data_IF_200017429294
#
_entry.id   IF_200017429294
#
_cell.length_a   1.000
_cell.length_b   1.000
_cell.length_c   1.000
_cell.angle_alpha   90.00
_cell.angle_beta   90.00
_cell.angle_gamma   90.00
#
_symmetry.space_group_name_H-M   'P 1'
#
loop_
_entity.id
_entity.type
_entity.pdbx_description
1 polymer ?
#
# COMPACT_ATOMS: atom_id res chain seq x y z
N UNK A 1 -11.61 17.23 -6.14
CA UNK A 1 -12.21 15.63 -5.65
C UNK A 1 -13.67 16.11 -4.74
N UNK A 2 -14.56 14.52 -3.98
CA UNK A 2 -15.11 14.87 -3.29
C UNK A 2 -14.57 14.22 -2.32
N UNK A 3 -14.09 15.34 -0.93
CA UNK A 3 -13.63 15.20 0.30
C UNK A 3 -14.41 14.78 1.42
N UNK A 4 -14.64 13.55 2.22
CA UNK A 4 -15.08 13.10 3.34
C UNK A 4 -14.89 13.91 4.31
N UNK A 5 -15.42 15.10 4.91
CA UNK A 5 -15.69 15.77 5.85
C UNK A 5 -15.71 14.95 7.54
N UNK A 6 -15.71 13.82 7.82
CA UNK A 6 -16.44 12.98 9.19
C UNK A 6 -14.84 12.42 9.45
N UNK A 7 -15.04 11.44 10.24
CA UNK A 7 -14.08 11.02 11.33
C UNK A 7 -12.83 10.02 10.42
N UNK A 8 -11.79 9.95 10.43
CA UNK A 8 -11.17 8.38 9.64
C UNK A 8 -11.99 7.58 9.87
N UNK A 9 -12.93 7.19 11.16
CA UNK A 9 -13.49 5.61 11.62
C UNK A 9 -15.08 5.41 10.28
N UNK A 10 -15.08 6.79 10.63
CA UNK A 10 -16.42 6.83 9.67
C UNK A 10 -16.14 6.81 7.98
N UNK A 11 -15.09 7.11 7.53
CA UNK A 11 -14.34 7.25 6.51
C UNK A 11 -14.50 6.09 5.80
N UNK A 12 -13.41 4.94 6.82
CA UNK A 12 -13.43 3.80 6.72
C UNK A 12 -14.42 2.94 6.54
N UNK A 13 -15.17 3.19 7.92
CA UNK A 13 -16.28 2.06 7.66
C UNK A 13 -17.42 2.71 6.41
N UNK A 14 -17.21 3.59 5.53
CA UNK A 14 -17.93 4.17 4.62
C UNK A 14 -17.44 2.88 3.18
N UNK A 15 -16.02 3.45 3.52
CA UNK A 15 -15.43 2.49 2.16
C UNK A 15 -15.62 0.85 2.09
N UNK A 16 -15.75 0.46 4.07
CA UNK A 16 -15.78 -0.78 3.45
C UNK A 16 -16.89 -1.51 3.10
N UNK A 17 -18.22 -0.93 4.16
CA UNK A 17 -19.65 -1.40 3.29
C UNK A 17 -20.14 -0.73 1.91
N UNK A 18 -19.73 0.33 1.12
CA UNK A 18 -19.64 0.70 -0.18
C UNK A 18 -18.59 -0.54 -1.24
N UNK A 19 -17.50 -0.96 -0.92
CA UNK A 19 -16.36 -1.40 -1.31
C UNK A 19 -15.68 -0.88 -2.18
N UNK A 20 -15.17 0.53 -1.84
CA UNK A 20 -14.67 1.15 -2.54
C UNK A 20 -13.16 1.62 -1.58
N UNK A 21 -12.76 2.24 -2.63
CA UNK A 21 -11.38 2.45 -2.15
C UNK A 21 -11.04 3.94 -0.93
N UNK A 22 -10.16 3.56 -0.49
CA UNK A 22 -9.68 4.49 0.33
C UNK A 22 -8.67 5.18 0.36
N UNK A 23 -9.12 6.53 -0.01
CA UNK A 23 -7.95 7.45 -0.37
C UNK A 23 -7.71 8.52 0.64
N UNK A 24 -6.32 8.60 1.31
CA UNK A 24 -5.99 9.32 2.08
C UNK A 24 -4.42 10.13 1.74
N UNK A 25 -5.57 11.51 1.71
CA UNK A 25 -3.67 12.55 1.34
C UNK A 25 -3.81 13.32 2.39
N UNK A 26 -2.37 13.07 2.44
CA UNK A 26 -1.49 14.12 3.75
C UNK A 26 -0.88 15.40 3.04
N UNK A 27 -1.55 16.35 3.70
CA UNK A 27 -1.32 17.87 3.14
C UNK A 27 -0.40 18.16 4.01
N UNK A 28 0.95 19.56 3.82
CA UNK A 28 1.53 19.93 4.42
C UNK A 28 1.61 21.00 4.09
N UNK A 29 2.43 22.10 4.86
CA UNK A 29 2.60 23.71 4.72
C UNK A 29 3.18 24.26 3.71
N UNK A 30 3.72 23.11 2.95
CA UNK A 30 5.33 22.75 1.91
C UNK A 30 4.59 23.56 0.82
N UNK A 31 5.03 24.37 -0.27
CA UNK A 31 5.13 24.42 -1.60
C UNK A 31 4.33 23.25 -2.40
N UNK A 32 4.88 22.33 -2.51
CA UNK A 32 4.43 20.73 -2.85
C UNK A 32 3.39 20.78 -2.69
N UNK A 33 2.88 20.76 -1.21
CA UNK A 33 1.31 19.83 -1.33
C UNK A 33 0.10 21.16 -1.86
N UNK A 34 0.69 22.81 -1.95
CA UNK A 34 -0.21 23.31 -3.00
C UNK A 34 -0.23 23.11 -4.06
N UNK A 35 1.30 22.42 -4.81
CA UNK A 35 1.04 21.90 -6.40
C UNK A 35 -0.10 20.69 -6.40
N UNK A 36 0.16 20.01 -5.19
CA UNK A 36 -0.25 18.44 -5.37
C UNK A 36 -2.55 18.96 -5.12
N UNK A 37 -2.35 19.92 -4.05
CA UNK A 37 -3.98 19.90 -3.68
C UNK A 37 -4.61 20.55 -5.60
N UNK A 38 -4.16 21.46 -6.26
CA UNK A 38 -3.97 21.48 -7.46
C UNK A 38 -4.34 20.63 -8.27
N UNK A 39 -3.66 19.62 -8.16
CA UNK A 39 -3.88 18.45 -9.14
C UNK A 39 -4.96 17.56 -8.87
N UNK A 40 -5.44 17.40 -7.65
CA UNK A 40 -6.05 17.11 -6.88
C UNK A 40 -7.72 17.53 -6.98
N UNK A 41 -7.40 19.14 -7.15
CA UNK A 41 -8.83 19.79 -7.70
C UNK A 41 -9.25 19.37 -9.01
N UNK A 42 -8.35 18.85 -10.12
CA UNK A 42 -8.31 18.65 -11.25
C UNK A 42 -9.93 17.90 -11.86
N UNK A 43 -10.51 18.19 -13.04
CA UNK A 43 -11.86 17.38 -13.42
C UNK A 43 -11.42 16.30 -13.71
N UNK A 44 -10.27 15.92 -14.41
CA UNK A 44 -9.93 14.30 -14.78
C UNK A 44 -9.59 13.88 -13.65
N UNK A 45 -8.70 14.20 -12.58
CA UNK A 45 -8.94 13.53 -11.21
C UNK A 45 -10.12 13.39 -10.41
N UNK A 46 -11.09 14.24 -10.30
CA UNK A 46 -12.34 14.54 -10.08
C UNK A 46 -13.17 13.23 -10.12
N UNK A 47 -13.33 13.19 -11.29
CA UNK A 47 -13.93 12.09 -12.09
C UNK A 47 -13.39 10.53 -12.15
N UNK A 48 -12.43 10.58 -12.06
CA UNK A 48 -11.61 9.17 -11.79
C UNK A 48 -12.40 9.28 -10.43
N UNK A 49 -11.94 9.76 -9.61
CA UNK A 49 -11.78 9.86 -8.02
C UNK A 49 -13.85 9.84 -7.59
N UNK A 50 -14.50 9.83 -8.61
CA UNK A 50 -15.76 10.24 -8.25
C UNK A 50 -16.38 9.30 -6.82
N UNK A 51 -17.11 9.98 -6.25
CA UNK A 51 -17.91 9.71 -5.07
C UNK A 51 -18.41 8.23 -5.06
N UNK A 52 -18.33 7.64 -6.43
CA UNK A 52 -18.83 6.29 -6.71
C UNK A 52 -18.02 5.45 -6.80
N UNK A 53 -16.87 5.44 -6.15
CA UNK A 53 -15.86 4.66 -6.85
C UNK A 53 -14.63 4.66 -5.46
N UNK A 54 -14.40 5.85 -5.09
CA UNK A 54 -13.54 5.95 -3.51
C UNK A 54 -14.04 7.41 -3.09
N UNK A 55 -13.86 6.71 -1.56
CA UNK A 55 -13.98 7.77 -0.70
C UNK A 55 -12.62 8.31 0.08
N UNK A 56 -12.54 9.69 -0.39
CA UNK A 56 -11.28 10.57 -0.20
C UNK A 56 -11.46 11.13 1.38
N UNK A 57 -10.09 11.16 1.82
CA UNK A 57 -9.91 11.63 3.68
C UNK A 57 -8.47 12.51 2.90
N UNK A 58 -9.18 13.77 3.77
CA UNK A 58 -7.80 15.15 3.64
C UNK A 58 -7.56 15.03 5.47
N UNK A 59 -5.78 14.79 5.24
CA UNK A 59 -5.40 14.79 6.79
C UNK A 59 -4.45 16.00 6.72
N UNK A 60 -4.11 16.62 7.82
CA UNK A 60 -3.21 17.21 7.86
C UNK A 60 -1.90 16.76 8.50
N UNK A 61 -0.57 17.11 8.44
CA UNK A 61 0.53 15.94 8.56
C UNK A 61 1.26 16.29 10.31
N UNK A 62 0.70 17.67 10.91
CA UNK A 62 0.76 18.31 11.76
C UNK A 62 -0.23 17.61 12.75
N UNK A 63 -1.45 17.05 12.47
CA UNK A 63 -3.05 16.59 12.98
C UNK A 63 -2.61 15.42 14.04
N UNK A 64 -3.13 15.77 14.91
CA UNK A 64 -3.25 14.63 15.78
C UNK A 64 -3.72 12.66 15.00
N UNK A 65 -4.52 13.01 14.07
CA UNK A 65 -5.51 11.98 12.97
C UNK A 65 -3.86 11.69 12.18
N UNK A 66 -2.74 12.47 11.73
CA UNK A 66 -1.95 12.10 10.84
C UNK A 66 -0.94 11.19 11.78
N UNK A 67 -0.80 11.60 13.08
CA UNK A 67 -0.23 10.52 14.20
C UNK A 67 -0.66 9.33 14.11
N UNK A 68 -2.01 9.23 14.38
CA UNK A 68 -2.49 7.33 13.96
C UNK A 68 -2.64 6.77 13.13
N UNK A 69 -2.60 7.57 12.17
CA UNK A 69 -2.50 7.70 10.34
C UNK A 69 -0.93 6.74 10.25
N UNK A 70 0.43 7.00 10.93
CA UNK A 70 1.38 7.22 10.31
C UNK A 70 1.82 5.59 11.30
N UNK A 71 1.05 5.69 12.58
CA UNK A 71 1.52 3.96 13.06
C UNK A 71 1.67 3.17 12.27
N UNK A 72 0.12 2.60 11.44
CA UNK A 72 -0.12 1.73 10.47
C UNK A 72 0.34 1.90 9.36
N UNK A 73 0.37 3.19 8.42
CA UNK A 73 0.94 3.76 7.54
C UNK A 73 2.12 4.66 7.83
N UNK A 74 3.74 4.24 7.50
CA UNK A 74 4.74 4.96 7.94
C UNK A 74 4.27 6.12 6.74
N UNK A 75 4.39 7.43 6.77
CA UNK A 75 4.12 9.05 6.46
C UNK A 75 6.51 9.03 6.20
N UNK A 76 6.94 8.57 5.19
CA UNK A 76 8.13 9.07 4.96
C UNK A 76 8.17 10.41 4.51
N UNK A 77 7.44 11.34 3.63
CA UNK A 77 7.36 12.32 2.90
C UNK A 77 5.83 12.98 2.70
N UNK A 78 6.04 14.49 2.77
CA UNK A 78 4.79 15.20 3.18
C UNK A 78 5.37 16.19 1.27
N UNK A 79 3.81 16.42 1.01
CA UNK A 79 2.27 15.31 0.48
C UNK A 79 2.57 14.05 0.34
N UNK A 80 1.63 13.32 0.51
CA UNK A 80 1.49 11.99 0.29
C UNK A 80 0.10 11.39 0.03
N UNK A 81 -0.24 10.47 -0.55
CA UNK A 81 -1.18 10.14 -0.98
C UNK A 81 -1.27 8.57 -1.17
N UNK A 82 -2.10 8.08 -0.40
CA UNK A 82 -2.31 6.69 0.40
C UNK A 82 -3.55 6.08 -0.75
N UNK A 83 -3.48 4.94 -1.15
CA UNK A 83 -4.55 4.35 -1.66
C UNK A 83 -4.66 2.99 -0.72
N UNK A 84 -5.71 2.58 -0.06
CA UNK A 84 -5.92 1.51 0.69
C UNK A 84 -7.52 0.83 0.16
N UNK A 85 -7.06 -0.77 0.00
CA UNK A 85 -7.83 -1.41 -0.65
C UNK A 85 -9.07 -1.91 1.19
N UNK A 86 -9.96 -2.24 0.51
CA UNK A 86 -10.77 -2.53 1.41
C UNK A 86 -10.75 -3.48 2.45
N UNK A 87 -9.20 -4.32 2.24
CA UNK A 87 -8.76 -5.05 3.76
C UNK A 87 -7.91 -4.57 4.79
N UNK A 88 -8.03 -3.27 4.16
CA UNK A 88 -6.87 -1.92 4.80
C UNK A 88 -5.49 -2.11 4.34
N UNK A 89 -5.39 -3.16 3.53
CA UNK A 89 -4.14 -3.08 2.43
C UNK A 89 -3.71 -1.81 1.55
N UNK A 90 -2.79 -0.95 1.67
CA UNK A 90 -2.50 0.09 0.76
C UNK A 90 -1.81 -0.93 -0.69
N UNK A 91 -2.72 -0.19 -1.24
CA UNK A 91 -2.47 -0.75 -3.24
C UNK A 91 -1.30 0.04 -3.41
N UNK A 92 -1.32 1.14 -3.40
CA UNK A 92 -0.27 2.40 -3.65
C UNK A 92 -0.35 3.65 -3.12
N UNK A 93 0.96 4.10 -3.22
CA UNK A 93 1.82 5.09 -2.38
C UNK A 93 2.70 6.21 -3.44
N UNK A 94 1.44 7.50 -3.08
CA UNK A 94 2.18 8.49 -3.85
C UNK A 94 3.23 9.58 -3.27
N UNK A 95 4.26 9.40 -2.97
CA UNK A 95 4.71 10.23 -2.05
C UNK A 95 5.82 11.69 -3.10
N UNK A 96 5.20 12.77 -2.52
CA UNK A 96 5.47 14.14 -2.75
C UNK A 96 4.25 14.54 -4.06
N UNK A 97 5.17 15.16 -4.73
CA UNK A 97 4.09 16.08 -6.09
C UNK A 97 3.63 15.01 -6.95
N UNK A 98 3.02 14.83 -7.58
CA UNK A 98 3.07 13.99 -8.93
C UNK A 98 1.80 14.87 -9.76
N UNK A 99 1.99 15.06 -11.21
CA UNK A 99 1.33 15.76 -12.25
C UNK A 99 0.17 14.80 -12.24
N UNK A 100 -1.15 16.19 -12.85
CA UNK A 100 -2.05 15.43 -13.40
C UNK A 100 -2.56 14.77 -14.36
N UNK A 101 -1.86 14.18 -14.81
CA UNK A 101 -2.00 13.65 -16.00
C UNK A 101 -1.49 11.80 -15.12
N UNK A 102 -0.04 11.82 -14.98
CA UNK A 102 0.29 10.89 -14.14
C UNK A 102 -0.49 10.41 -12.69
N UNK A 103 -1.09 11.21 -12.28
CA UNK A 103 -1.80 10.58 -11.04
C UNK A 103 -3.15 10.05 -11.36
N UNK A 104 -3.76 10.69 -12.70
CA UNK A 104 -4.60 9.79 -13.15
C UNK A 104 -4.35 8.38 -13.72
N UNK A 105 -3.09 8.07 -14.16
CA UNK A 105 -3.07 6.98 -14.76
C UNK A 105 -2.51 6.09 -13.33
N UNK A 106 -1.73 6.56 -11.98
CA UNK A 106 -1.86 6.04 -10.84
C UNK A 106 -3.25 5.78 -10.20
N UNK A 107 -4.34 6.40 -10.43
CA UNK A 107 -5.98 6.35 -10.15
C UNK A 107 -6.17 5.12 -10.50
N UNK A 108 -6.13 4.82 -12.18
CA UNK A 108 -6.80 3.95 -13.26
C UNK A 108 -6.21 2.68 -12.31
N UNK A 109 -4.38 2.30 -12.32
CA UNK A 109 -3.92 1.38 -11.58
C UNK A 109 -4.79 0.40 -10.89
N UNK A 110 -4.73 1.48 -9.61
CA UNK A 110 -5.28 1.62 -8.18
C UNK A 110 -6.60 0.66 -8.87
N UNK A 111 -7.67 1.21 -9.25
CA UNK A 111 -9.02 1.14 -9.69
C UNK A 111 -9.16 -0.32 -10.35
N UNK A 112 -8.25 -0.64 -11.17
CA UNK A 112 -7.93 -1.99 -11.87
C UNK A 112 -7.57 -3.08 -10.91
N UNK A 113 -6.43 -2.55 -10.27
CA UNK A 113 -6.00 -3.87 -8.72
C UNK A 113 -7.13 -3.88 -7.83
N UNK A 114 -7.56 -3.10 -7.65
CA UNK A 114 -9.15 -2.94 -6.34
C UNK A 114 -9.82 -4.06 -7.15
N UNK A 115 -10.44 -3.91 -8.13
CA UNK A 115 -11.98 -4.50 -8.92
C UNK A 115 -11.11 -5.57 -9.05
N UNK A 116 -9.66 -6.11 -9.21
CA UNK A 116 -8.94 -7.68 -9.46
C UNK A 116 -9.18 -8.48 -7.81
N UNK A 117 -8.56 -7.38 -6.56
CA UNK A 117 -8.97 -7.78 -5.69
C UNK A 117 -10.30 -8.07 -4.93
N UNK A 118 -11.64 -7.23 -5.47
CA UNK A 118 -13.13 -7.45 -5.01
C UNK A 118 -13.85 -8.53 -5.54
N UNK A 119 -12.92 -9.19 -6.87
CA UNK A 119 -14.18 -10.02 -7.07
C UNK A 119 -14.76 -9.33 -8.15
N UNK A 120 -14.84 -8.43 -8.44
CA UNK A 120 -16.30 -7.23 -9.13
C UNK A 120 -16.19 -7.76 -10.59
N UNK A 121 -16.95 -8.22 -11.37
CA UNK A 121 -17.73 -8.78 -12.38
C UNK A 121 -18.42 -7.39 -12.61
N UNK A 122 -17.86 -6.72 -14.40
CA UNK A 122 -18.52 -5.56 -14.94
C UNK A 122 -19.99 -5.38 -14.88
N UNK A 123 -20.42 -4.06 -15.05
CA UNK A 123 -20.85 -4.13 -16.47
C UNK A 123 -20.29 -2.73 -17.28
N UNK A 124 -20.88 -3.26 -18.75
CA UNK A 124 -20.50 -2.16 -19.86
C UNK A 124 -19.01 -1.35 -20.36
N UNK A 125 -18.24 -1.76 -20.53
CA UNK A 125 -17.96 -1.49 -22.00
C UNK A 125 -17.22 -2.69 -22.92
N UNK A 126 -18.71 -2.81 -23.56
CA UNK A 126 -18.38 -3.85 -24.93
C UNK A 126 -18.99 -3.35 -26.25
N UNK A 127 -18.12 -3.04 -27.04
CA UNK A 127 -18.42 -3.14 -28.16
C UNK A 127 -17.35 -3.40 -29.15
N UNK A 128 -17.43 -4.37 -30.45
CA UNK A 128 -17.63 -5.55 -30.82
C UNK A 128 -17.10 -6.45 -31.73
N UNK A 129 -17.68 -7.40 -32.18
CA UNK A 129 -16.97 -8.60 -32.73
C UNK A 129 -15.66 -9.10 -33.10
N UNK A 130 -16.11 -10.63 -32.36
CA UNK A 130 -16.54 -11.71 -33.41
C UNK A 130 -17.08 -12.47 -33.30
N UNK A 131 -18.67 -12.97 -33.83
CA UNK A 131 -19.32 -14.50 -34.08
C UNK A 131 -18.55 -15.71 -34.02
N UNK A 132 -18.16 -16.54 -33.46
CA UNK A 132 -17.79 -17.86 -34.11
C UNK A 132 -19.16 -18.71 -32.97
N UNK A 133 -19.84 -20.12 -34.05
CA UNK A 133 -20.80 -20.08 -33.65
C UNK A 133 -21.05 -22.15 -32.83
N UNK A 134 -21.77 -22.31 -32.63
CA UNK A 134 -21.91 -23.07 -31.52
C UNK A 134 -21.60 -24.75 -32.77
N UNK A 135 -21.44 -25.74 -31.65
CA UNK A 135 -22.31 -26.82 -31.81
C UNK A 135 -21.96 -27.52 -30.66
N UNK A 136 -23.27 -28.20 -29.54
CA UNK A 136 -23.59 -28.88 -28.99
C UNK A 136 -22.33 -30.70 -29.20
N UNK A 137 -22.81 -31.11 -27.71
CA UNK A 137 -22.46 -33.30 -28.20
C UNK A 137 -22.11 -33.37 -27.40
N UNK A 138 -23.33 -33.85 -26.41
CA UNK A 138 -23.79 -34.71 -25.20
C UNK A 138 -23.13 -36.33 -25.50
N UNK A 139 -22.07 -36.80 -24.90
CA UNK A 139 -22.86 -38.02 -23.88
C UNK A 139 -21.92 -38.88 -23.48
N UNK A 140 -22.31 -39.61 -21.76
CA UNK A 140 -22.21 -40.48 -21.22
C UNK A 140 -20.95 -41.30 -21.59
N UNK A 141 -19.76 -41.87 -21.08
CA UNK A 141 -19.47 -43.30 -20.56
C UNK A 141 -17.97 -43.47 -19.59
N UNK A 142 -18.63 -43.55 -18.66
CA UNK A 142 -17.70 -44.35 -17.83
C UNK A 142 -17.09 -45.76 -18.42
N UNK A 143 -15.66 -46.43 -18.20
CA UNK A 143 -15.72 -46.91 -17.20
C UNK A 143 -13.71 -47.34 -16.10
N UNK A 144 -14.15 -47.95 -14.90
CA UNK A 144 -13.08 -47.47 -14.19
C UNK A 144 -11.97 -48.57 -14.09
N UNK A 145 -10.91 -48.21 -13.77
CA UNK A 145 -10.13 -49.32 -13.01
C UNK A 145 -8.27 -49.20 -12.88
N UNK A 146 -7.65 -49.05 -12.20
CA UNK A 146 -7.69 -50.02 -10.59
C UNK A 146 -5.68 -49.67 -10.50
N UNK A 147 -5.86 -49.60 -9.03
CA UNK A 147 -4.10 -49.68 -8.10
C UNK A 147 -3.54 -48.47 -8.65
N UNK A 148 -2.66 -47.67 -7.50
CA UNK A 148 -1.75 -48.19 -6.40
C UNK A 148 -1.89 -47.12 -5.60
N UNK A 149 -1.45 -47.17 -4.48
CA UNK A 149 -1.11 -47.77 -2.99
C UNK A 149 0.05 -46.83 -2.80
N UNK A 150 0.04 -46.07 -1.77
CA UNK A 150 1.38 -45.50 -1.17
C UNK A 150 1.16 -45.07 0.12
N UNK A 151 1.53 -45.38 1.76
CA UNK A 151 1.07 -44.84 3.09
C UNK A 151 1.68 -44.01 3.62
N UNK A 152 1.83 -43.72 5.02
CA UNK A 152 2.39 -42.46 5.61
C UNK A 152 2.46 -41.44 5.27
N UNK A 153 1.32 -40.99 6.42
CA UNK A 153 0.92 -40.84 8.56
C UNK A 153 2.05 -40.05 8.67
N UNK A 154 1.87 -38.84 9.46
CA UNK A 154 2.12 -38.42 11.02
C UNK A 154 3.33 -37.34 10.27
N UNK A 155 3.66 -36.21 11.03
CA UNK A 155 3.17 -35.54 12.55
C UNK A 155 4.92 -34.51 13.00
N UNK A 156 4.46 -33.62 13.06
CA UNK A 156 5.46 -33.46 14.67
C UNK A 156 6.82 -32.57 14.00
N UNK A 157 6.91 -31.21 14.41
CA UNK A 157 8.12 -30.45 14.88
C UNK A 157 8.95 -31.73 15.65
N UNK A 158 10.75 -31.15 15.26
CA UNK A 158 11.69 -31.24 15.75
C UNK A 158 12.91 -30.14 15.76
N UNK A 159 13.37 -29.67 16.22
CA UNK A 159 14.26 -29.02 16.24
C UNK A 159 15.69 -29.32 16.39
N UNK A 160 17.07 -29.06 16.17
CA UNK A 160 18.22 -28.90 16.65
C UNK A 160 19.28 -29.54 14.46
N UNK A 161 19.70 -28.43 14.78
CA UNK A 161 21.33 -28.90 14.77
C UNK A 161 22.34 -29.89 13.49
N UNK A 162 22.87 -29.20 12.79
CA UNK A 162 24.66 -29.37 12.85
C UNK A 162 25.01 -28.56 11.43
N UNK A 163 25.82 -27.65 12.07
CA UNK A 163 27.46 -27.54 11.26
C UNK A 163 27.79 -27.34 10.14
N UNK A 164 28.04 -26.31 9.18
CA UNK A 164 29.73 -26.28 8.39
C UNK A 164 29.76 -24.87 8.16
N UNK A 165 30.94 -23.87 8.20
CA UNK A 165 31.51 -23.06 7.79
C UNK A 165 31.17 -21.87 8.11
N UNK A 166 31.86 -21.34 9.80
CA UNK A 166 32.36 -19.92 9.61
C UNK A 166 33.42 -19.17 8.82
N UNK A 167 33.05 -17.82 7.74
CA UNK A 167 33.72 -16.46 8.84
C UNK A 167 32.94 -15.63 9.05
N UNK A 168 32.09 -15.51 9.35
CA UNK A 168 30.94 -14.46 9.31
C UNK A 168 30.71 -13.64 10.59
N UNK A 169 31.15 -13.74 12.08
CA UNK A 169 31.10 -13.34 13.18
C UNK A 169 31.63 -12.40 13.54
N UNK A 170 32.59 -12.56 13.46
CA UNK A 170 33.71 -11.35 14.25
C UNK A 170 33.66 -9.88 13.59
N UNK A 171 33.63 -10.36 11.59
CA UNK A 171 33.44 -8.98 11.04
C UNK A 171 31.90 -8.60 11.56
N UNK A 172 30.63 -8.54 11.70
CA UNK A 172 29.57 -8.08 12.45
C UNK A 172 29.55 -7.47 13.85
N UNK A 173 30.44 -8.47 15.10
CA UNK A 173 31.01 -7.27 16.20
C UNK A 173 32.11 -6.42 16.00
N UNK A 174 32.50 -6.04 14.93
CA UNK A 174 34.10 -4.86 14.74
C UNK A 174 32.73 -4.09 13.80
N UNK A 175 32.17 -4.27 12.99
CA UNK A 175 30.94 -3.33 12.21
C UNK A 175 30.30 -2.80 13.44
N UNK A 176 29.82 -3.36 14.77
CA UNK A 176 28.90 -2.93 15.69
C UNK A 176 29.61 -1.70 16.49
N UNK A 177 31.23 -2.14 16.91
CA UNK A 177 31.72 -1.59 17.63
C UNK A 177 32.42 -0.42 16.98
N UNK A 178 32.64 -0.25 16.31
CA UNK A 178 33.08 1.06 15.00
C UNK A 178 31.20 2.45 14.68
N UNK A 179 30.23 1.47 15.04
CA UNK A 179 29.38 1.71 14.67
C UNK A 179 28.79 3.02 15.85
N UNK A 180 29.05 2.61 17.06
CA UNK A 180 28.62 2.51 18.62
C UNK A 180 29.87 4.03 18.84
N UNK A 181 31.10 4.20 18.57
CA UNK A 181 32.20 4.64 18.67
C UNK A 181 32.23 5.63 17.68
N UNK A 182 31.42 5.70 16.60
CA UNK A 182 31.25 7.11 15.49
C UNK A 182 30.45 7.85 16.16
N UNK A 183 29.04 6.87 16.75
CA UNK A 183 27.49 7.98 17.29
C UNK A 183 28.19 8.68 18.19
N UNK A 184 28.91 7.79 19.18
CA UNK A 184 29.41 8.42 20.59
C UNK A 184 30.55 10.08 20.11
N UNK A 185 31.31 9.66 19.34
CA UNK A 185 32.13 10.73 18.89
C UNK A 185 31.31 12.14 18.71
N UNK A 186 30.52 11.83 17.18
CA UNK A 186 29.17 12.77 16.94
C UNK A 186 28.63 13.73 18.04
N UNK A 187 28.23 12.60 18.95
CA UNK A 187 27.38 13.33 19.83
C UNK A 187 28.38 14.21 20.77
N UNK A 188 29.27 13.72 21.26
CA UNK A 188 29.99 14.88 22.10
C UNK A 188 30.45 16.03 21.72
N UNK A 189 31.24 16.49 19.90
CA UNK A 189 31.06 17.11 19.34
C UNK A 189 29.98 17.97 18.96
N UNK A 190 28.87 17.33 18.72
CA UNK A 190 27.69 18.36 19.28
C UNK A 190 26.98 18.71 19.98
N UNK A 191 27.52 18.15 21.29
CA UNK A 191 26.49 18.58 22.79
C UNK A 191 28.21 20.36 22.80
N UNK A 192 29.60 19.98 22.37
CA UNK A 192 29.85 20.82 22.68
C UNK A 192 30.06 22.11 21.69
N UNK A 193 29.69 21.68 20.34
CA UNK A 193 29.24 22.94 19.48
C UNK A 193 28.38 23.85 20.40
N UNK A 194 26.86 23.52 20.54
CA UNK A 194 25.83 23.90 20.97
C UNK A 194 26.08 24.39 22.60
N UNK A 195 27.14 24.10 23.66
CA UNK A 195 27.72 24.50 24.78
C UNK A 195 28.84 25.64 24.10
N UNK A 196 29.72 26.03 23.45
CA UNK A 196 30.16 27.05 22.63
C UNK A 196 29.14 27.67 21.94
N UNK A 197 28.24 28.10 21.51
CA UNK A 197 27.23 28.59 21.17
C UNK A 197 25.98 29.20 21.90
N UNK A 198 26.18 28.48 23.08
CA UNK A 198 25.30 29.40 23.90
C UNK A 198 26.54 30.06 25.29
N UNK A 199 28.22 30.42 25.31
CA UNK A 199 28.46 31.20 25.85
C UNK A 199 28.74 32.51 24.71
#
# INVERSE_FOLDING_TARGET
MKWFSGSIGDAIQKSKREKRIFIVYITGQDELSKKMDATLENTEVTALCGAEHCVALTLKANGEECGFFSQIYPVVTVPSVYFIAVNGSPIEVTAGYVEPNAFCQIIQSVIKNHRAQTGGSTPLDTQPIQMSIAQTEASSSQPASTQADSLSSSHTATVDSNTSAAPALEERIDIAKQKIEEKDYKNKKWRKKEEDKKK
#
